data_IF_236296561846
#
_entry.id   IF_236296561846
#
_cell.length_a   1.000
_cell.length_b   1.000
_cell.length_c   1.000
_cell.angle_alpha   90.00
_cell.angle_beta   90.00
_cell.angle_gamma   90.00
#
_symmetry.space_group_name_H-M   'P 1'
#
loop_
_entity.id
_entity.type
_entity.pdbx_description
1 polymer ?
#
# COMPACT_ATOMS: atom_id res chain seq x y z
N UNK A 1 -10.45 30.17 -10.68
CA UNK A 1 -9.83 28.50 -10.54
C UNK A 1 -8.70 28.03 -11.53
N UNK A 2 -7.27 27.92 -11.63
CA UNK A 2 -6.62 28.03 -12.45
C UNK A 2 -6.40 26.69 -12.67
N UNK A 3 -7.17 25.94 -14.20
CA UNK A 3 -7.13 24.04 -14.68
C UNK A 3 -5.25 24.78 -14.88
N UNK A 4 -4.65 23.51 -14.64
CA UNK A 4 -3.38 22.99 -14.81
C UNK A 4 -3.40 22.48 -16.53
N UNK A 5 -3.27 22.61 -17.42
CA UNK A 5 -3.02 22.52 -18.50
C UNK A 5 -1.77 21.50 -18.59
N UNK A 6 -1.65 20.12 -18.47
CA UNK A 6 -0.90 18.91 -18.38
C UNK A 6 -0.82 17.78 -18.18
N UNK A 7 -1.10 17.44 -19.19
CA UNK A 7 -1.56 15.39 -19.41
C UNK A 7 -2.28 15.14 -18.30
N UNK A 8 -3.38 14.60 -18.21
CA UNK A 8 -4.42 13.63 -17.41
C UNK A 8 -3.61 12.23 -16.59
N UNK A 9 -3.06 12.77 -15.44
CA UNK A 9 -1.82 11.59 -14.65
C UNK A 9 -2.91 10.07 -15.08
N UNK A 10 -2.52 9.61 -16.16
CA UNK A 10 -2.68 8.40 -16.08
C UNK A 10 -2.88 7.07 -15.04
N UNK A 11 -3.93 6.98 -14.63
CA UNK A 11 -3.24 6.28 -13.20
C UNK A 11 -3.03 4.45 -13.97
N UNK A 12 -2.05 3.82 -13.20
CA UNK A 12 -1.23 2.42 -14.07
C UNK A 12 -1.68 1.53 -12.40
N UNK A 13 -2.08 0.41 -12.74
CA UNK A 13 -1.91 -0.55 -11.78
C UNK A 13 -0.04 -1.37 -11.52
N UNK A 14 -0.01 -0.62 -10.76
CA UNK A 14 1.04 -1.29 -10.07
C UNK A 14 1.36 -2.15 -9.44
N UNK A 15 0.58 -2.97 -8.13
CA UNK A 15 0.68 -3.42 -7.30
C UNK A 15 -0.30 -3.99 -6.54
N UNK A 16 -0.44 -5.41 -6.08
CA UNK A 16 -1.59 -5.67 -5.26
C UNK A 16 -0.89 -6.42 -4.35
N UNK A 17 -1.23 -6.33 -2.69
CA UNK A 17 -0.94 -7.49 -1.47
C UNK A 17 -2.26 -8.19 -0.77
N UNK A 18 -1.95 -9.12 -0.24
CA UNK A 18 -2.99 -9.81 0.38
C UNK A 18 -3.37 -11.27 -0.36
N UNK A 19 -3.61 -11.75 0.19
CA UNK A 19 -4.15 -13.42 -0.13
C UNK A 19 -4.89 -13.53 -1.26
N UNK A 20 -4.69 -14.19 -1.84
CA UNK A 20 -5.14 -14.59 -3.40
C UNK A 20 -6.25 -15.82 -3.31
N UNK A 21 -6.51 -16.32 -2.36
CA UNK A 21 -7.47 -17.32 -2.30
C UNK A 21 -9.07 -16.51 -2.11
N UNK A 22 -10.24 -17.59 -1.83
CA UNK A 22 -11.23 -16.93 -2.34
C UNK A 22 -11.87 -15.62 -0.87
N UNK A 23 -12.92 -15.49 -1.37
CA UNK A 23 -13.36 -14.08 -0.46
C UNK A 23 -13.64 -14.57 0.89
N UNK A 24 -13.70 -16.04 0.84
CA UNK A 24 -14.11 -17.07 2.02
C UNK A 24 -12.60 -16.75 3.10
N UNK A 25 -11.98 -16.94 2.44
CA UNK A 25 -10.66 -17.30 2.88
C UNK A 25 -9.96 -15.61 3.92
N UNK A 26 -10.95 -14.80 3.27
CA UNK A 26 -10.15 -13.52 4.49
C UNK A 26 -10.80 -13.43 5.96
N UNK A 27 -9.66 -13.29 6.39
CA UNK A 27 -10.12 -13.25 7.93
C UNK A 27 -10.42 -12.09 7.88
N UNK A 28 -11.61 -11.40 9.08
CA UNK A 28 -11.57 -10.47 9.52
C UNK A 28 -10.19 -9.36 10.24
N UNK A 29 -9.34 -9.77 10.96
CA UNK A 29 -7.92 -9.23 11.15
C UNK A 29 -7.15 -9.41 9.82
N UNK A 30 -7.51 -9.39 9.07
CA UNK A 30 -6.97 -9.13 7.36
C UNK A 30 -7.15 -7.84 6.90
N UNK A 31 -8.52 -7.54 7.26
CA UNK A 31 -8.88 -6.40 6.74
C UNK A 31 -8.39 -4.95 6.85
N UNK A 32 -7.86 -4.12 6.45
CA UNK A 32 -7.03 -2.79 6.50
C UNK A 32 -7.82 -1.94 7.08
N UNK A 33 -7.91 -1.59 8.03
CA UNK A 33 -8.62 -0.37 8.60
C UNK A 33 -8.10 0.91 8.48
N UNK A 34 -7.07 1.47 8.36
CA UNK A 34 -6.10 2.66 8.25
C UNK A 34 -4.67 2.61 7.09
N UNK A 35 -4.49 3.63 6.40
CA UNK A 35 -3.62 3.55 5.14
C UNK A 35 -2.77 5.35 6.10
N UNK A 36 -1.51 5.47 6.36
CA UNK A 36 -1.16 6.72 6.42
C UNK A 36 0.23 6.89 5.63
N UNK A 37 0.64 7.55 5.03
CA UNK A 37 1.62 8.13 4.18
C UNK A 37 2.44 9.41 5.22
N UNK A 38 3.83 8.50 5.38
CA UNK A 38 4.59 9.88 5.85
C UNK A 38 4.72 11.58 5.45
N UNK A 39 4.72 12.12 6.17
CA UNK A 39 5.18 13.69 5.51
C UNK A 39 5.96 14.06 4.20
N UNK A 40 6.89 13.12 3.75
CA UNK A 40 7.59 12.94 3.09
C UNK A 40 7.12 12.23 1.52
N UNK A 41 6.15 10.92 1.84
CA UNK A 41 6.17 10.04 1.06
C UNK A 41 6.72 9.28 0.55
N UNK A 42 7.65 8.91 1.42
CA UNK A 42 8.81 7.78 1.50
C UNK A 42 8.37 6.41 1.99
N UNK A 43 7.35 6.63 2.76
CA UNK A 43 6.36 5.57 3.50
C UNK A 43 5.24 5.77 3.87
N UNK A 44 4.85 3.97 3.44
CA UNK A 44 2.86 4.19 3.93
C UNK A 44 3.13 2.78 4.97
N UNK A 45 2.09 3.20 5.92
CA UNK A 45 1.51 2.37 7.07
C UNK A 45 0.64 1.81 6.52
N UNK A 46 0.30 0.75 7.01
CA UNK A 46 -1.03 0.64 6.76
C UNK A 46 -1.56 -0.63 8.72
N UNK A 47 -2.58 -0.62 8.80
CA UNK A 47 -3.18 -0.84 9.87
C UNK A 47 -4.70 -1.55 9.53
N UNK A 48 -4.16 -3.26 10.10
CA UNK A 48 -5.91 -3.91 10.16
C UNK A 48 -6.31 -4.05 10.89
N UNK A 49 -7.70 -4.61 11.22
CA UNK A 49 -8.18 -5.08 12.29
C UNK A 49 -7.69 -6.18 13.34
N UNK A 50 -6.56 -6.84 12.65
CA UNK A 50 -6.14 -7.25 13.77
C UNK A 50 -5.46 -6.71 14.76
N UNK A 51 -4.73 -5.57 14.54
CA UNK A 51 -3.84 -4.61 15.42
C UNK A 51 -2.62 -5.09 14.62
N UNK A 52 -2.45 -5.43 13.23
CA UNK A 52 -0.97 -5.61 12.38
C UNK A 52 -0.50 -4.39 11.91
N UNK A 53 0.65 -3.60 12.25
CA UNK A 53 0.72 -2.59 11.20
C UNK A 53 1.95 -2.97 9.82
N UNK A 54 1.77 -2.37 9.21
CA UNK A 54 2.14 -2.97 8.10
C UNK A 54 3.37 -1.86 7.64
N UNK A 55 4.58 -1.48 7.67
CA UNK A 55 5.36 -0.85 7.08
C UNK A 55 5.99 -0.69 5.21
N UNK A 56 5.60 -0.13 4.57
CA UNK A 56 5.86 0.22 3.35
C UNK A 56 6.89 1.13 2.73
N UNK A 57 8.35 0.81 2.28
CA UNK A 57 9.28 2.05 2.09
C UNK A 57 9.01 1.99 0.57
N UNK A 58 8.87 3.64 -0.24
CA UNK A 58 9.40 3.30 -1.48
C UNK A 58 10.67 3.37 -2.17
N UNK A 59 10.56 2.26 -2.87
CA UNK A 59 11.80 2.19 -3.43
C UNK A 59 12.14 2.62 -4.88
N UNK A 60 13.17 3.96 -4.62
CA UNK A 60 13.20 4.81 -6.00
C UNK A 60 13.64 4.75 -7.22
N UNK A 61 14.45 3.11 -7.03
CA UNK A 61 15.40 2.31 -8.19
C UNK A 61 14.67 0.84 -9.10
N UNK A 62 13.18 1.08 -8.91
CA UNK A 62 12.17 0.16 -9.20
C UNK A 62 11.31 0.84 -9.95
N UNK A 63 11.20 0.82 -10.90
CA UNK A 63 9.95 1.54 -11.56
C UNK A 63 9.10 0.27 -11.21
N UNK A 64 9.08 -1.34 -10.79
CA UNK A 64 8.89 -2.32 -10.90
C UNK A 64 8.33 -2.80 -9.46
N UNK A 65 7.40 -3.41 -9.10
CA UNK A 65 7.41 -3.21 -7.38
C UNK A 65 8.22 -4.29 -6.92
N UNK A 66 9.26 -3.94 -5.87
CA UNK A 66 10.19 -4.67 -4.95
C UNK A 66 9.34 -5.24 -4.38
N UNK A 67 9.55 -6.38 -3.58
CA UNK A 67 9.02 -7.18 -2.59
C UNK A 67 8.85 -6.40 -1.52
N UNK A 68 7.64 -6.01 -0.59
CA UNK A 68 7.28 -5.92 0.50
C UNK A 68 8.36 -6.20 1.50
N UNK A 69 9.31 -5.07 2.04
CA UNK A 69 10.03 -4.71 3.18
C UNK A 69 9.45 -5.73 4.02
N UNK A 70 9.25 -6.93 4.69
CA UNK A 70 9.30 -7.52 5.80
C UNK A 70 7.82 -7.68 6.74
N UNK A 71 7.55 -8.75 6.43
CA UNK A 71 6.23 -9.48 7.81
C UNK A 71 7.65 -9.16 9.48
N UNK A 72 7.69 -8.54 9.71
CA UNK A 72 8.73 -8.10 11.00
C UNK A 72 7.45 -8.04 12.09
N UNK A 73 6.71 -8.95 12.20
CA UNK A 73 6.09 -9.67 13.50
C UNK A 73 6.67 -8.70 14.30
N UNK A 74 5.81 -7.73 15.06
CA UNK A 74 6.10 -7.32 16.86
C UNK A 74 5.29 -8.38 17.17
#
# INVERSE_FOLDING_TARGET
MVEAEGNPTTWKFTQCFGDKGDVEDITEADIISTVEFDQTGNYLATGDKGGRVVLFERNETVRSPTKPLFWRQC
#
